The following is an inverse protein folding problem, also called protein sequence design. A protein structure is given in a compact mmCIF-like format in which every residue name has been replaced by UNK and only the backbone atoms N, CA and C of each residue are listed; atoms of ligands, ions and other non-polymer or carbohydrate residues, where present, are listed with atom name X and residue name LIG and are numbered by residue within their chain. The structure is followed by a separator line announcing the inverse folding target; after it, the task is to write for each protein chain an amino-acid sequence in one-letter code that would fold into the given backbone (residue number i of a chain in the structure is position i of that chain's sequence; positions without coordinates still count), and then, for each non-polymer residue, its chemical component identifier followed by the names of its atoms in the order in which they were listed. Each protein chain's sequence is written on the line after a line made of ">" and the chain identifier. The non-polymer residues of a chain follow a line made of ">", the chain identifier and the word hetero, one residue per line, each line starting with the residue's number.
data_IF_616978814055
#
_entry.id   IF_616978814055
#
_cell.length_a   1.000
_cell.length_b   1.000
_cell.length_c   1.000
_cell.angle_alpha   90.00
_cell.angle_beta   90.00
_cell.angle_gamma   90.00
#
_symmetry.space_group_name_H-M   'P 1'
#
loop_
_entity.id
_entity.type
_entity.pdbx_description
1 polymer ?
#
# COMPACT_ATOMS: atom_id res chain seq x y z
N UNK A 1 10.38 5.53 -13.10
CA UNK A 1 10.23 5.66 -11.41
C UNK A 1 9.27 4.34 -11.63
N UNK A 2 9.53 3.61 -11.04
CA UNK A 2 8.34 1.85 -11.06
C UNK A 2 7.38 2.30 -9.77
N UNK A 3 6.10 1.47 -9.72
CA UNK A 3 5.30 1.28 -8.97
C UNK A 3 5.20 0.41 -8.67
N UNK A 4 4.89 -0.21 -7.42
CA UNK A 4 4.21 -1.54 -6.79
C UNK A 4 3.44 -1.34 -5.42
N UNK A 5 2.60 -2.20 -6.17
CA UNK A 5 1.11 -2.28 -4.87
C UNK A 5 1.05 -3.00 -4.26
N UNK A 6 0.60 -3.32 -2.57
CA UNK A 6 1.11 -4.34 -2.00
C UNK A 6 -0.63 -3.96 -0.82
N UNK A 7 -1.44 -5.22 -0.64
CA UNK A 7 -1.25 -5.05 0.78
C UNK A 7 -1.19 -5.67 1.88
N UNK A 8 -0.53 -5.09 2.97
CA UNK A 8 0.16 -5.43 4.02
C UNK A 8 -1.52 -5.61 5.11
N UNK A 9 -0.99 -6.99 4.84
CA UNK A 9 -3.16 -7.41 5.88
C UNK A 9 -4.17 -6.36 5.39
N UNK A 10 -4.78 -5.33 5.85
CA UNK A 10 -5.96 -4.92 5.35
C UNK A 10 -5.43 -3.32 4.57
N UNK A 11 -4.14 -3.25 5.14
CA UNK A 11 -3.61 -1.82 4.69
C UNK A 11 -3.12 -1.82 3.48
N UNK A 12 -3.36 -1.19 2.27
CA UNK A 12 -3.06 -0.88 1.10
C UNK A 12 -2.20 0.07 1.00
N UNK A 13 -0.70 -0.09 0.23
CA UNK A 13 0.47 0.52 0.43
C UNK A 13 0.91 0.60 -1.27
N UNK A 14 1.70 1.47 -1.98
CA UNK A 14 2.30 1.87 -3.07
C UNK A 14 3.19 1.99 -2.67
N UNK A 15 4.17 1.33 -2.57
CA UNK A 15 5.75 1.84 -2.96
C UNK A 15 6.32 2.26 -4.62
N UNK A 16 6.98 3.13 -4.48
CA UNK A 16 7.76 4.20 -5.50
C UNK A 16 9.06 3.88 -5.53
N UNK A 17 9.77 2.92 -6.65
CA UNK A 17 10.56 2.87 -6.66
C UNK A 17 11.50 3.73 -7.12
N UNK A 18 12.80 4.71 -6.46
CA UNK A 18 13.29 5.31 -7.56
C UNK A 18 15.05 4.89 -7.37
N UNK A 19 15.82 5.64 -8.28
CA UNK A 19 16.89 4.91 -8.58
C UNK A 19 17.98 4.98 -7.05
N UNK A 20 18.06 5.61 -6.26
CA UNK A 20 18.66 5.55 -4.78
C UNK A 20 18.07 5.17 -3.74
N UNK A 21 16.48 5.49 -3.08
CA UNK A 21 15.37 4.91 -2.61
C UNK A 21 14.54 4.56 -2.77
N UNK A 22 13.66 4.39 -1.80
CA UNK A 22 12.02 3.76 -2.13
C UNK A 22 11.21 4.13 -1.41
N UNK A 23 9.79 4.86 -1.56
CA UNK A 23 9.19 5.40 -0.79
C UNK A 23 7.85 5.04 -0.44
N UNK A 24 7.69 4.66 0.50
CA UNK A 24 6.15 3.76 1.07
C UNK A 24 5.38 4.83 1.32
N UNK A 25 3.87 4.73 0.40
CA UNK A 25 2.87 5.37 0.61
C UNK A 25 1.85 4.19 1.24
N UNK A 26 0.98 4.32 2.53
CA UNK A 26 0.05 3.75 2.76
C UNK A 26 -1.65 4.52 2.84
N UNK A 27 -1.88 3.64 2.68
CA UNK A 27 -3.87 4.31 2.83
C UNK A 27 -3.83 4.99 4.09
N UNK A 28 -4.49 6.05 4.61
CA UNK A 28 -4.74 6.47 5.72
C UNK A 28 -6.19 6.45 5.70
N UNK A 29 -7.06 5.57 6.90
CA UNK A 29 -7.88 4.96 7.14
C UNK A 29 -9.57 5.91 7.37
N UNK A 30 -8.60 7.32 8.07
CA UNK A 30 -9.74 8.03 8.13
C UNK A 30 -9.56 9.27 7.09
N UNK A 31 -8.89 9.81 6.10
CA UNK A 31 -8.53 10.49 5.40
C UNK A 31 -9.12 9.74 3.91
N UNK A 32 -8.93 8.60 3.99
CA UNK A 32 -8.81 8.52 2.16
C UNK A 32 -7.65 8.55 1.55
N UNK A 33 -6.54 9.05 2.16
CA UNK A 33 -5.18 9.65 0.96
C UNK A 33 -4.01 8.73 1.35
N UNK A 34 -3.60 8.62 0.77
CA UNK A 34 -2.16 7.70 0.11
C UNK A 34 -1.09 8.86 1.30
N UNK A 35 -0.39 8.25 2.30
CA UNK A 35 0.37 9.12 3.20
C UNK A 35 1.89 8.37 2.94
N UNK A 36 3.17 8.99 3.47
CA UNK A 36 4.17 8.59 3.75
C UNK A 36 4.47 7.61 4.65
N UNK A 37 4.52 6.64 4.82
CA UNK A 37 4.83 5.92 6.04
C UNK A 37 5.69 4.40 5.88
N UNK A 38 6.63 5.53 6.56
CA UNK A 38 8.05 4.27 6.44
C UNK A 38 7.70 2.66 7.33
N UNK A 39 6.94 2.33 8.19
CA UNK A 39 6.63 1.56 8.97
C UNK A 39 6.26 0.32 7.48
N UNK A 40 6.03 0.31 7.02
CA UNK A 40 5.60 -0.22 5.28
C UNK A 40 6.91 -0.45 4.90
N UNK A 41 7.66 0.16 4.64
CA UNK A 41 9.43 -0.39 4.26
C UNK A 41 9.95 -1.76 5.56
N UNK A 42 9.44 -1.82 6.59
CA UNK A 42 10.04 -3.00 7.02
C UNK A 42 9.24 -4.20 6.96
N UNK A 43 7.82 -4.20 6.64
CA UNK A 43 6.69 -5.02 6.20
C UNK A 43 6.62 -5.79 5.22
N UNK A 44 6.51 -5.00 4.11
CA UNK A 44 7.02 -4.84 2.74
C UNK A 44 8.09 -5.69 2.67
N UNK A 45 9.60 -5.38 2.68
CA UNK A 45 10.87 -6.09 2.66
C UNK A 45 10.95 -7.51 3.58
N UNK A 46 9.93 -7.12 4.89
CA UNK A 46 10.58 -8.46 5.56
C UNK A 46 9.36 -8.76 6.24
N UNK A 47 8.65 -9.83 5.75
CA UNK A 47 7.30 -9.92 5.47
C UNK A 47 7.27 -11.54 6.47
N UNK A 48 7.73 -11.37 7.58
CA UNK A 48 7.77 -12.91 8.59
C UNK A 48 6.57 -13.82 8.57
N UNK A 49 5.00 -13.02 8.50
CA UNK A 49 4.33 -13.94 8.89
C UNK A 49 3.22 -13.81 7.42
N UNK A 50 3.50 -13.67 6.67
CA UNK A 50 3.40 -13.88 5.08
C UNK A 50 1.83 -12.80 4.71
N UNK A 51 1.66 -11.83 5.37
CA UNK A 51 0.55 -10.95 5.23
C UNK A 51 0.27 -10.17 4.29
N UNK A 52 1.74 -9.97 3.17
CA UNK A 52 1.58 -9.15 2.57
C UNK A 52 1.41 -9.76 0.93
N UNK A 53 0.85 -9.49 0.36
CA UNK A 53 0.44 -9.47 -0.87
C UNK A 53 0.85 -8.67 -2.37
N UNK A 54 1.41 -8.72 -2.77
CA UNK A 54 1.85 -8.12 -4.04
C UNK A 54 0.66 -8.46 -5.45
N UNK A 55 -0.17 -7.14 -5.41
CA UNK A 55 -1.25 -6.84 -6.25
C UNK A 55 -1.07 -6.17 -7.68
N UNK A 56 -1.82 -6.66 -8.99
CA UNK A 56 -1.40 -5.33 -10.10
C UNK A 56 -2.39 -4.40 -9.86
N UNK A 57 -2.28 -3.71 -10.44
CA UNK A 57 -2.22 -1.68 -10.11
C UNK A 57 -3.63 -2.07 -10.04
N UNK A 58 -5.02 -3.06 -11.27
CA UNK A 58 -5.83 -2.75 -11.11
C UNK A 58 -6.87 -3.10 -9.85
N UNK A 59 -6.19 -4.71 -9.50
CA UNK A 59 -6.82 -5.37 -8.88
C UNK A 59 -6.61 -4.26 -7.35
N UNK A 60 -5.59 -3.46 -7.06
CA UNK A 60 -4.98 -2.96 -5.78
C UNK A 60 -6.27 -1.21 -5.99
N UNK A 61 -6.48 -1.12 -7.52
CA UNK A 61 -7.25 0.34 -7.22
C UNK A 61 -8.71 -0.40 -6.94
N UNK A 62 -9.57 -1.00 -7.21
CA UNK A 62 -10.65 -1.89 -7.10
C UNK A 62 -10.73 -1.94 -5.34
N UNK A 63 -9.94 -2.60 -4.90
CA UNK A 63 -9.97 -2.87 -3.36
C UNK A 63 -10.14 -1.69 -2.85
N UNK A 64 -8.88 -0.95 -2.99
CA UNK A 64 -8.78 0.41 -2.60
C UNK A 64 -10.84 1.43 -2.61
N UNK A 65 -11.19 1.71 -3.91
CA UNK A 65 -12.59 2.28 -4.14
C UNK A 65 -13.30 1.60 -3.07
N UNK A 66 -13.46 -0.15 -3.20
CA UNK A 66 -14.26 -0.32 -2.37
C UNK A 66 -13.70 -0.38 -0.83
N UNK A 67 -12.86 -0.32 -0.14
CA UNK A 67 -12.72 0.01 0.62
C UNK A 67 -12.85 1.62 1.55
N UNK A 68 -12.55 2.32 0.24
CA UNK A 68 -12.97 3.80 0.73
C UNK A 68 -14.87 4.03 0.89
N UNK A 69 -15.20 3.12 -0.02
CA UNK A 69 -17.06 2.78 -0.18
C UNK A 69 -17.23 2.77 1.17
N UNK A 70 -16.52 1.79 1.68
CA UNK A 70 -17.12 0.53 3.07
C UNK A 70 -17.58 1.84 3.79
N UNK A 71 -16.50 2.44 3.98
CA UNK A 71 -15.76 3.35 5.12
C UNK A 71 -16.46 4.82 5.23
N UNK A 72 -17.03 5.11 4.29
CA UNK A 72 -17.21 6.42 3.90
C UNK A 72 -16.12 7.37 3.83
N UNK A 73 -14.88 7.05 3.15
CA UNK A 73 -14.29 8.01 3.01
C UNK A 73 -14.47 8.91 1.51
#
# INVERSE_FOLDING_TARGET
>A
MEKKFYLCGLRPVIVEIYETYENYLALNMQTGVFEQNFRYSHQVTYDPDGDVEELSEQKFNTYVEKLKKERGL
#
